data_IF_054469325602
#
_entry.id   IF_054469325602
#
_cell.length_a   1.000
_cell.length_b   1.000
_cell.length_c   1.000
_cell.angle_alpha   90.00
_cell.angle_beta   90.00
_cell.angle_gamma   90.00
#
_symmetry.space_group_name_H-M   'P 1'
#
loop_
_entity.id
_entity.type
_entity.pdbx_description
1 polymer ?
#
# COMPACT_ATOMS: atom_id res chain seq x y z
N UNK A 1 8.48 -6.45 -31.00
CA UNK A 1 7.99 -5.93 -29.62
C UNK A 1 6.71 -7.22 -29.19
N UNK A 2 6.49 -7.47 -27.91
CA UNK A 2 5.43 -7.91 -27.23
C UNK A 2 3.70 -7.78 -28.02
N UNK A 3 3.43 -8.62 -28.54
CA UNK A 3 1.93 -8.78 -28.81
C UNK A 3 1.18 -7.91 -27.67
N UNK A 4 0.36 -7.46 -28.01
CA UNK A 4 -1.00 -7.05 -27.03
C UNK A 4 -1.23 -8.12 -25.69
N UNK A 5 -1.66 -9.51 -26.40
CA UNK A 5 -2.17 -10.42 -25.83
C UNK A 5 -1.07 -11.25 -24.68
N UNK A 6 0.26 -11.07 -25.35
CA UNK A 6 1.17 -11.42 -24.40
C UNK A 6 1.46 -10.30 -23.10
N UNK A 7 1.15 -8.81 -23.11
CA UNK A 7 1.31 -8.10 -22.61
C UNK A 7 0.22 -8.49 -21.32
N UNK A 8 -0.78 -8.49 -21.96
CA UNK A 8 -1.52 -8.64 -20.59
C UNK A 8 -1.71 -10.22 -19.87
N UNK A 9 -1.69 -11.08 -20.63
CA UNK A 9 -1.57 -12.16 -20.07
C UNK A 9 -0.57 -12.24 -18.94
N UNK A 10 1.03 -12.12 -20.05
CA UNK A 10 1.90 -12.32 -18.83
C UNK A 10 2.33 -11.19 -18.23
N UNK A 11 2.35 -9.97 -18.66
CA UNK A 11 2.90 -8.49 -17.93
C UNK A 11 2.27 -8.36 -16.95
N UNK A 12 0.82 -7.77 -17.18
CA UNK A 12 0.09 -7.04 -16.43
C UNK A 12 -0.03 -7.62 -15.13
N UNK A 13 -0.10 -8.69 -14.46
CA UNK A 13 0.35 -9.77 -13.14
C UNK A 13 1.55 -9.59 -12.61
N UNK A 14 2.59 -9.58 -13.32
CA UNK A 14 3.71 -9.27 -12.71
C UNK A 14 4.09 -8.08 -12.63
N UNK A 15 3.03 -6.98 -13.68
CA UNK A 15 3.69 -5.33 -13.07
C UNK A 15 2.82 -5.03 -11.70
N UNK A 16 1.61 -6.00 -11.89
CA UNK A 16 0.63 -5.54 -10.33
C UNK A 16 1.78 -6.04 -9.04
N UNK A 17 2.59 -6.98 -9.35
CA UNK A 17 3.01 -7.77 -8.22
C UNK A 17 4.50 -7.12 -8.00
N UNK A 18 5.33 -6.13 -9.17
CA UNK A 18 6.25 -5.42 -8.20
C UNK A 18 5.80 -4.14 -8.22
N UNK A 19 4.60 -3.54 -8.72
CA UNK A 19 4.06 -1.87 -8.27
C UNK A 19 3.39 -2.30 -6.80
N UNK A 20 3.46 -3.41 -6.33
CA UNK A 20 2.89 -3.77 -5.29
C UNK A 20 3.81 -4.01 -3.97
N UNK A 21 5.12 -4.92 -4.25
CA UNK A 21 5.59 -5.04 -3.59
C UNK A 21 6.99 -3.59 -3.60
N UNK A 22 7.21 -2.70 -4.25
CA UNK A 22 7.60 -1.47 -4.54
C UNK A 22 6.63 -0.35 -3.69
N UNK A 23 5.34 0.01 -3.44
CA UNK A 23 4.58 0.29 -3.23
C UNK A 23 4.89 0.02 -1.61
N UNK A 24 4.39 -1.06 -1.25
CA UNK A 24 4.94 -1.94 0.13
C UNK A 24 5.61 -1.12 0.86
N UNK A 25 6.78 -1.50 0.25
CA UNK A 25 8.33 -1.55 0.79
C UNK A 25 8.26 -0.11 1.11
N UNK A 26 7.88 1.02 0.30
CA UNK A 26 8.07 2.75 0.51
C UNK A 26 7.11 2.98 1.58
N UNK A 27 6.00 2.05 1.57
CA UNK A 27 4.91 2.53 2.42
C UNK A 27 5.54 1.94 3.98
N UNK A 28 6.14 1.06 4.25
CA UNK A 28 6.88 0.54 5.50
C UNK A 28 8.27 1.44 5.83
N UNK A 29 8.60 1.95 4.86
CA UNK A 29 9.85 2.94 5.28
C UNK A 29 9.49 3.79 6.24
N UNK A 30 7.77 4.72 5.77
CA UNK A 30 7.06 5.88 6.60
C UNK A 30 6.99 4.74 8.15
N UNK A 31 6.38 3.87 8.04
CA UNK A 31 6.24 2.91 9.84
C UNK A 31 7.49 3.05 10.13
N UNK A 32 8.82 2.49 9.43
CA UNK A 32 10.01 2.30 10.07
C UNK A 32 10.78 3.37 10.47
N UNK A 33 10.25 4.84 10.20
CA UNK A 33 10.70 6.01 10.56
C UNK A 33 10.02 6.54 11.88
N UNK A 34 8.65 6.38 11.70
CA UNK A 34 7.72 6.85 13.32
C UNK A 34 8.31 6.00 14.07
N UNK A 35 8.42 4.52 13.67
CA UNK A 35 8.42 3.27 15.02
C UNK A 35 9.81 3.19 15.47
N UNK A 36 10.96 3.02 14.82
CA UNK A 36 12.08 2.92 14.75
C UNK A 36 13.05 3.90 14.95
N UNK A 37 12.21 4.67 13.83
CA UNK A 37 13.47 6.16 13.97
C UNK A 37 14.18 5.81 12.86
N UNK A 38 14.02 5.08 12.04
CA UNK A 38 14.96 4.48 10.81
C UNK A 38 14.27 5.14 9.80
N UNK A 39 14.22 5.71 8.26
CA UNK A 39 15.69 6.38 8.42
C UNK A 39 15.13 7.47 9.33
N UNK A 40 16.73 8.23 10.41
CA UNK A 40 16.18 9.38 11.07
C UNK A 40 15.55 10.59 10.39
N UNK A 41 14.28 11.26 10.76
CA UNK A 41 13.91 12.22 10.17
C UNK A 41 14.36 13.71 11.21
N UNK A 42 14.39 15.07 10.37
CA UNK A 42 14.65 16.26 11.68
C UNK A 42 13.94 16.24 12.69
N UNK A 43 12.45 16.00 12.31
CA UNK A 43 11.29 16.34 13.45
C UNK A 43 11.12 14.98 13.62
N UNK A 44 11.43 14.08 14.00
CA UNK A 44 11.40 12.59 14.47
C UNK A 44 10.95 12.80 15.97
N UNK A 45 9.73 12.43 15.93
CA UNK A 45 8.76 12.45 17.17
C UNK A 45 8.70 10.80 18.24
N UNK A 46 9.32 11.08 19.19
CA UNK A 46 9.15 10.29 20.11
C UNK A 46 7.77 9.10 20.01
N UNK A 47 7.90 7.58 19.70
CA UNK A 47 7.20 6.80 19.48
C UNK A 47 6.12 6.78 20.51
N UNK A 48 4.82 6.89 20.26
CA UNK A 48 3.58 6.89 21.71
C UNK A 48 2.67 5.68 20.97
N UNK A 49 2.55 4.17 21.39
CA UNK A 49 1.68 3.62 20.68
C UNK A 49 -0.02 3.86 20.54
N UNK A 50 -0.31 4.30 21.70
CA UNK A 50 -1.75 5.34 21.96
C UNK A 50 -1.70 6.34 21.14
N UNK A 51 -0.45 7.05 20.84
CA UNK A 51 -1.11 8.61 20.17
C UNK A 51 -1.74 8.28 18.10
N UNK A 52 -2.52 8.25 18.01
CA UNK A 52 -3.19 8.06 16.36
C UNK A 52 -1.73 8.35 15.53
N UNK A 53 -0.65 9.57 15.66
CA UNK A 53 0.25 9.57 15.01
C UNK A 53 1.02 10.17 15.88
N UNK A 54 2.98 9.41 15.77
CA UNK A 54 3.17 8.47 15.28
C UNK A 54 2.48 6.96 15.49
N UNK A 55 1.77 6.72 16.41
CA UNK A 55 1.61 5.47 17.23
C UNK A 55 1.09 4.31 16.35
N UNK A 56 -0.34 4.77 15.97
CA UNK A 56 -1.50 3.83 15.60
C UNK A 56 -1.34 3.96 14.18
N UNK A 57 -0.77 4.79 13.56
CA UNK A 57 -0.88 5.17 12.24
C UNK A 57 0.59 4.88 11.54
N UNK A 58 1.74 4.90 12.58
CA UNK A 58 3.30 4.03 12.49
C UNK A 58 3.17 2.83 12.49
N UNK A 59 2.35 2.15 13.10
CA UNK A 59 2.04 0.58 13.45
C UNK A 59 0.98 0.07 11.87
N UNK A 60 0.43 0.38 11.37
CA UNK A 60 -0.61 0.09 10.63
C UNK A 60 0.60 0.51 9.30
N UNK A 61 1.45 1.42 9.04
CA UNK A 61 1.83 1.67 7.80
C UNK A 61 3.39 0.44 8.02
N UNK A 62 3.61 0.02 9.09
CA UNK A 62 5.04 -0.52 9.40
C UNK A 62 4.54 -2.36 8.82
N UNK A 63 3.32 -2.36 9.71
CA UNK A 63 3.00 -4.07 9.71
C UNK A 63 1.73 -4.12 8.08
N UNK A 64 1.68 -3.44 7.38
CA UNK A 64 0.35 -3.33 6.54
C UNK A 64 1.48 -3.16 5.39
N UNK A 65 2.38 -2.46 5.30
CA UNK A 65 3.70 -1.80 4.33
C UNK A 65 4.20 -3.13 3.97
N UNK A 66 4.37 -4.15 5.30
CA UNK A 66 5.16 -5.42 5.73
C UNK A 66 4.29 -6.07 4.22
N UNK A 67 3.24 -6.43 5.01
CA UNK A 67 1.86 -7.39 4.48
C UNK A 67 1.75 -7.27 2.83
N UNK A 68 1.59 -6.11 2.40
CA UNK A 68 1.51 -5.70 0.71
C UNK A 68 2.82 -5.96 0.27
N UNK A 69 4.17 -5.83 1.09
CA UNK A 69 5.09 -6.13 0.27
C UNK A 69 5.34 -7.67 -0.05
N UNK A 70 4.91 -8.53 1.26
CA UNK A 70 4.32 -9.90 1.06
C UNK A 70 3.15 -10.41 -0.53
N UNK A 71 2.13 -9.56 -0.38
CA UNK A 71 1.31 -9.86 -1.06
C UNK A 71 0.43 -10.86 -0.26
N UNK A 72 0.24 -10.73 1.01
CA UNK A 72 -0.09 -11.30 2.16
C UNK A 72 -1.62 -10.48 3.14
N UNK A 73 -2.75 -11.28 2.80
CA UNK A 73 -4.33 -10.79 2.91
C UNK A 73 -3.99 -9.28 2.00
N UNK A 74 -3.80 -9.21 0.48
CA UNK A 74 -3.57 -7.95 0.19
C UNK A 74 -4.57 -7.37 -0.34
N UNK A 75 -6.37 -8.04 -0.62
CA UNK A 75 -7.04 -7.07 -0.56
C UNK A 75 -7.54 -6.03 0.64
N UNK A 76 -7.49 -7.00 1.82
CA UNK A 76 -8.31 -6.87 2.97
C UNK A 76 -6.72 -5.46 4.01
N UNK A 77 -5.50 -5.60 3.33
CA UNK A 77 -4.76 -4.90 3.63
C UNK A 77 -4.90 -3.59 3.17
N UNK A 78 -5.07 -3.62 1.61
CA UNK A 78 -5.19 -2.48 1.09
C UNK A 78 -6.01 -1.74 1.28
N UNK A 79 -7.38 -2.14 1.36
CA UNK A 79 -8.42 -1.48 1.96
C UNK A 79 -8.63 -0.05 3.25
N UNK A 80 -7.80 -1.43 3.80
CA UNK A 80 -7.36 -0.96 5.45
C UNK A 80 -6.07 0.78 5.33
N UNK A 81 -5.51 0.09 4.42
CA UNK A 81 -4.42 1.41 4.32
C UNK A 81 -4.99 2.41 3.55
N UNK A 82 -5.95 2.02 2.88
CA UNK A 82 -6.45 3.51 1.43
C UNK A 82 -7.66 4.50 2.54
N UNK A 83 -8.23 3.55 3.49
CA UNK A 83 -8.78 4.56 5.00
C UNK A 83 -7.48 5.23 5.51
N UNK A 84 -6.45 4.70 6.03
CA UNK A 84 -5.84 5.38 6.32
C UNK A 84 -4.98 6.43 5.89
N UNK A 85 -4.58 6.61 4.42
CA UNK A 85 -4.35 7.50 3.92
C UNK A 85 -5.63 8.54 3.27
N UNK A 86 -6.57 8.47 3.23
CA UNK A 86 -7.82 9.10 3.49
C UNK A 86 -7.52 10.11 4.83
N UNK A 87 -7.65 9.18 5.95
CA UNK A 87 -7.79 9.90 7.02
C UNK A 87 -6.30 10.60 7.41
N UNK A 88 -5.33 10.21 6.81
CA UNK A 88 -4.41 11.16 7.17
C UNK A 88 -4.29 12.49 6.26
N UNK A 89 -4.83 12.75 4.94
CA UNK A 89 -4.95 13.33 4.45
C UNK A 89 -6.22 14.46 4.77
N UNK A 90 -6.95 13.98 5.25
CA UNK A 90 -8.34 15.03 5.71
C UNK A 90 -7.86 15.93 7.34
N UNK A 91 -7.24 15.04 8.00
CA UNK A 91 -6.61 15.52 9.43
C UNK A 91 -5.25 16.02 9.39
N UNK A 92 -4.45 15.77 8.54
CA UNK A 92 -3.03 16.60 8.36
C UNK A 92 -2.33 17.48 7.14
N UNK A 93 -3.23 17.22 5.99
CA UNK A 93 -3.00 18.06 4.76
C UNK A 93 -4.18 19.12 4.54
N UNK A 94 -5.54 18.30 4.54
CA UNK A 94 -6.41 19.60 3.80
C UNK A 94 -6.63 20.58 4.88
N UNK A 95 -6.39 20.63 6.03
CA UNK A 95 -6.63 21.78 6.82
C UNK A 95 -5.71 23.18 6.44
N UNK A 96 -4.62 22.81 5.91
CA UNK A 96 -3.44 23.70 5.00
C UNK A 96 -3.75 24.28 4.18
N UNK A 97 -5.08 23.62 3.15
CA UNK A 97 -5.38 24.66 2.04
C UNK A 97 -5.71 23.43 1.26
N UNK A 98 -6.46 24.25 0.19
CA UNK A 98 -7.57 23.04 -0.55
C UNK A 98 -6.32 22.72 -1.68
N UNK A 99 -5.74 23.45 -2.24
CA UNK A 99 -4.38 22.73 -3.54
C UNK A 99 -3.38 21.60 -2.72
N UNK A 100 -3.77 19.93 -3.30
CA UNK A 100 -2.97 18.72 -2.75
C UNK A 100 -1.01 19.29 -3.20
N UNK A 101 -0.54 20.28 -3.89
CA UNK A 101 0.61 20.18 -4.27
C UNK A 101 0.94 21.49 -3.50
N UNK A 102 0.40 22.33 -2.61
CA UNK A 102 0.35 23.17 -1.83
C UNK A 102 0.38 23.09 -0.55
N UNK A 103 -0.39 21.73 -0.27
CA UNK A 103 -0.81 21.16 1.40
C UNK A 103 0.11 20.04 1.77
N UNK A 104 0.91 19.30 0.67
CA UNK A 104 1.74 18.40 0.62
C UNK A 104 1.15 17.19 0.89
N UNK A 105 0.07 16.92 0.40
CA UNK A 105 -0.91 15.67 0.68
C UNK A 105 -1.22 15.15 -0.59
N UNK A 106 -0.11 15.23 -1.05
CA UNK A 106 -0.31 14.34 -2.60
C UNK A 106 0.35 13.07 -2.68
N UNK A 107 1.28 12.72 -2.05
CA UNK A 107 1.50 11.36 -2.11
C UNK A 107 0.67 10.34 -1.04
N UNK A 108 -0.34 11.29 -0.03
CA UNK A 108 -1.45 10.33 0.62
C UNK A 108 -2.34 9.81 -0.31
N UNK A 109 -2.58 11.27 -1.46
CA UNK A 109 -3.92 10.91 -2.02
C UNK A 109 -3.74 9.77 -2.99
N UNK A 110 -2.37 9.97 -3.68
CA UNK A 110 -1.46 8.92 -4.37
C UNK A 110 -1.47 7.23 -3.67
N UNK A 111 -1.15 7.23 -2.53
CA UNK A 111 -1.52 6.18 -2.21
C UNK A 111 -2.66 5.47 -1.44
N UNK A 112 -3.65 6.48 -1.46
CA UNK A 112 -5.43 5.79 -1.13
C UNK A 112 -5.90 5.19 -2.45
N UNK A 113 -5.42 5.72 -3.76
CA UNK A 113 -6.09 5.28 -5.04
C UNK A 113 -5.01 3.91 -5.11
N UNK A 114 -3.98 4.07 -5.39
CA UNK A 114 -3.31 2.70 -5.67
C UNK A 114 -3.46 1.76 -4.55
N UNK A 115 -3.66 2.00 -3.52
CA UNK A 115 -4.41 0.29 -2.46
C UNK A 115 -5.59 0.33 -2.53
N UNK A 116 -6.45 1.59 -2.92
CA UNK A 116 -7.70 0.65 -3.39
C UNK A 116 -7.50 0.34 -4.75
N UNK A 117 -6.99 0.46 -5.62
CA UNK A 117 -6.59 -0.32 -6.70
C UNK A 117 -5.86 -2.18 -6.27
N UNK A 118 -5.04 -2.14 -5.50
CA UNK A 118 -4.61 -3.37 -4.82
C UNK A 118 -6.07 -3.87 -4.31
N UNK A 119 -6.84 -3.25 -3.73
CA UNK A 119 -8.13 -3.92 -3.48
C UNK A 119 -8.89 -4.65 -4.57
N UNK A 120 -9.06 -4.18 -5.28
CA UNK A 120 -9.78 -4.72 -6.74
C UNK A 120 -8.70 -5.55 -7.35
N UNK A 121 -7.36 -5.15 -7.79
CA UNK A 121 -6.91 -5.89 -8.33
C UNK A 121 -6.24 -7.13 -7.72
N UNK A 122 -5.74 -6.93 -6.39
CA UNK A 122 -5.28 -8.12 -5.81
C UNK A 122 -3.33 -7.63 -5.63
N UNK A 123 -3.07 -9.38 -5.36
CA UNK A 123 -1.59 -9.30 -4.95
C UNK A 123 -0.42 -9.51 -6.33
N UNK A 124 -1.57 -9.90 -7.24
CA UNK A 124 -0.70 -10.23 -8.79
C UNK A 124 -0.17 -11.35 -8.85
N UNK A 125 0.88 -12.07 -9.82
CA UNK A 125 1.20 -13.25 -9.70
C UNK A 125 2.33 -13.80 -9.05
N UNK A 126 3.13 -12.64 -8.11
CA UNK A 126 4.20 -12.96 -7.40
C UNK A 126 3.81 -13.00 -5.78
N UNK A 127 2.50 -13.42 -5.23
CA UNK A 127 1.84 -12.95 -3.90
C UNK A 127 1.48 -14.09 -3.07
N UNK A 128 1.36 -14.11 -2.28
CA UNK A 128 1.74 -15.05 -1.04
C UNK A 128 0.22 -15.81 -0.77
N UNK A 129 -0.44 -14.55 -1.39
CA UNK A 129 -2.18 -15.13 -1.69
C UNK A 129 -2.23 -15.98 -2.46
N UNK A 130 -1.53 -15.89 -3.43
CA UNK A 130 -1.61 -17.05 -5.26
C UNK A 130 -1.48 -17.77 -4.38
N UNK A 131 -0.08 -18.18 -3.39
CA UNK A 131 0.19 -19.30 -3.06
C UNK A 131 -0.64 -20.15 -2.35
N UNK A 132 -1.50 -19.47 -1.33
CA UNK A 132 -2.28 -19.97 -0.61
C UNK A 132 -3.59 -20.59 -1.43
N UNK A 133 -3.78 -19.72 -2.31
CA UNK A 133 -5.27 -20.33 -3.01
C UNK A 133 -5.35 -21.28 -3.46
N UNK A 134 -6.57 -21.96 -3.20
CA UNK A 134 -6.46 -23.66 -3.55
C UNK A 134 -6.84 -23.64 -5.27
N UNK A 135 -6.10 -24.92 -5.57
CA UNK A 135 -5.80 -24.60 -7.29
C UNK A 135 -7.37 -24.58 -8.02
N UNK A 136 -8.42 -25.08 -7.31
CA UNK A 136 -9.90 -25.12 -7.57
C UNK A 136 -10.05 -23.26 -8.49
N UNK A 137 -9.54 -22.57 -7.29
CA UNK A 137 -9.90 -20.89 -7.74
C UNK A 137 -8.84 -20.44 -8.69
N UNK A 138 -7.79 -21.19 -9.41
CA UNK A 138 -6.81 -20.66 -10.40
C UNK A 138 -7.40 -21.10 -11.44
N UNK A 139 -8.25 -21.59 -11.56
CA UNK A 139 -9.03 -22.40 -13.04
C UNK A 139 -9.58 -21.26 -13.42
N UNK A 140 -8.98 -20.72 -14.95
CA UNK A 140 -10.09 -19.93 -15.95
C UNK A 140 -11.63 -20.26 -15.53
N UNK A 141 -12.73 -19.42 -15.48
CA UNK A 141 -13.42 -19.86 -15.26
C UNK A 141 -14.25 -20.11 -16.92
N UNK A 142 -14.72 -21.28 -17.42
CA UNK A 142 -14.72 -21.28 -18.78
C UNK A 142 -16.62 -20.82 -18.64
N UNK A 143 -16.34 -19.60 -19.12
CA UNK A 143 -17.79 -18.80 -19.81
C UNK A 143 -17.89 -18.74 -21.12
#
# INVERSE_FOLDING_TARGET
MPDLATLRLTWEPRMLSILRMMVGLLYMEHGLAKVLGFPLQPNHAPYALFNLNPGLQGLLELVGGLLLALGLFTRTVAFILAGDMAVAYFMAHAPRGFFPLLNGGELAIVYCFVFLYFWVAGGGEWSLDRIRAPASALSPSRA
#
